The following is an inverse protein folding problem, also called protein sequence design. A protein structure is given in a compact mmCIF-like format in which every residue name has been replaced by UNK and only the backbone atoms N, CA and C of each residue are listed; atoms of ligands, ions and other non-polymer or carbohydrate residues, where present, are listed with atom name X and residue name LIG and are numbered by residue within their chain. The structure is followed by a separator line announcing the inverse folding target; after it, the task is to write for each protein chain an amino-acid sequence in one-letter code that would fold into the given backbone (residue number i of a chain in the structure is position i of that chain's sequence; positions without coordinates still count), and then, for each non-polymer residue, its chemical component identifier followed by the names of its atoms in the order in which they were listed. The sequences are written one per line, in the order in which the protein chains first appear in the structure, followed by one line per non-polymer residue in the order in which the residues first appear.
data_IF_234298141656
#
_entry.id   IF_234298141656
#
_cell.length_a   1.000
_cell.length_b   1.000
_cell.length_c   1.000
_cell.angle_alpha   90.00
_cell.angle_beta   90.00
_cell.angle_gamma   90.00
#
_symmetry.space_group_name_H-M   'P 1'
#
loop_
_entity.id
_entity.type
_entity.pdbx_description
1 polymer ?
#
# COMPACT_ATOMS: atom_id res chain seq x y z
N UNK A 1 -7.31 -11.67 3.67
CA UNK A 1 -7.15 -12.01 2.58
C UNK A 1 -6.42 -11.15 1.52
N UNK A 2 -4.97 -10.80 1.37
CA UNK A 2 -4.49 -9.88 -0.32
C UNK A 2 -4.58 -10.16 -1.21
N UNK A 3 -5.53 -9.04 -2.21
CA UNK A 3 -5.06 -9.46 -3.65
C UNK A 3 -5.00 -8.31 -4.13
N UNK A 4 -4.10 -7.77 -3.42
CA UNK A 4 -3.57 -6.47 -3.71
C UNK A 4 -2.68 -5.77 -4.78
N UNK A 5 -2.70 -6.36 -5.89
CA UNK A 5 -1.94 -6.14 -7.10
C UNK A 5 -2.82 -5.76 -8.27
N UNK A 6 -2.04 -4.88 -9.50
CA UNK A 6 -2.83 -5.04 -10.75
C UNK A 6 -3.31 -6.07 -11.33
N UNK A 7 -4.36 -6.22 -12.44
CA UNK A 7 -5.06 -7.12 -13.12
C UNK A 7 -4.69 -6.89 -14.23
N UNK A 8 -4.39 -7.68 -15.21
CA UNK A 8 -4.50 -7.50 -16.87
C UNK A 8 -5.97 -8.01 -17.10
N UNK A 9 -5.90 -7.56 -18.47
CA UNK A 9 -7.37 -8.09 -18.67
C UNK A 9 -7.28 -9.82 -19.21
N UNK A 10 -6.72 -10.22 -19.50
CA UNK A 10 -6.47 -11.37 -19.56
C UNK A 10 -6.44 -12.19 -18.53
N UNK A 11 -5.86 -11.85 -17.34
CA UNK A 11 -6.30 -12.40 -16.25
C UNK A 11 -7.73 -12.29 -15.42
N UNK A 12 -9.27 -11.15 -15.46
CA UNK A 12 -10.15 -11.26 -15.23
C UNK A 12 -10.58 -12.02 -14.65
N UNK A 13 -10.81 -13.10 -15.82
CA UNK A 13 -11.89 -14.34 -15.60
C UNK A 13 -11.07 -15.42 -14.07
N UNK A 14 -9.89 -15.32 -14.32
CA UNK A 14 -8.94 -16.32 -13.39
C UNK A 14 -9.14 -15.63 -12.15
N UNK A 15 -9.39 -14.27 -12.14
CA UNK A 15 -9.39 -13.27 -10.98
C UNK A 15 -10.66 -13.78 -10.37
N UNK A 16 -12.05 -13.50 -10.89
CA UNK A 16 -13.11 -13.76 -10.64
C UNK A 16 -13.53 -15.24 -10.18
N UNK A 17 -13.00 -16.30 -11.00
CA UNK A 17 -12.93 -17.86 -10.26
C UNK A 17 -11.99 -17.72 -8.85
N UNK A 18 -10.61 -17.31 -8.29
CA UNK A 18 -10.46 -17.12 -7.25
C UNK A 18 -11.22 -16.21 -6.41
N UNK A 19 -12.13 -15.29 -6.75
CA UNK A 19 -12.53 -14.56 -5.24
C UNK A 19 -13.54 -15.72 -5.00
N UNK A 20 -14.27 -16.58 -6.20
CA UNK A 20 -15.63 -17.49 -5.74
C UNK A 20 -14.66 -18.51 -4.84
N UNK A 21 -13.55 -18.63 -5.42
CA UNK A 21 -12.91 -20.01 -4.08
C UNK A 21 -12.65 -19.48 -3.21
N UNK A 22 -12.36 -18.03 -2.92
CA UNK A 22 -11.89 -17.59 -1.23
C UNK A 22 -13.09 -17.64 -1.08
N UNK A 23 -14.36 -17.25 -1.36
CA UNK A 23 -15.70 -16.66 -0.70
C UNK A 23 -16.15 -18.11 -0.31
N UNK A 24 -16.12 -19.25 -1.11
CA UNK A 24 -16.39 -20.28 -0.63
C UNK A 24 -15.81 -21.23 0.76
N UNK A 25 -14.52 -20.94 0.89
CA UNK A 25 -13.56 -21.25 1.88
C UNK A 25 -13.57 -20.22 3.14
N UNK A 26 -14.53 -19.32 3.38
CA UNK A 26 -14.83 -18.74 4.45
C UNK A 26 -13.56 -17.50 4.41
N UNK A 27 -13.72 -16.92 3.43
CA UNK A 27 -12.77 -15.81 3.87
C UNK A 27 -14.03 -14.61 3.81
N UNK A 28 -13.58 -13.91 4.87
CA UNK A 28 -14.18 -12.88 5.57
C UNK A 28 -14.43 -11.19 4.44
N UNK A 29 -12.97 -11.27 3.87
CA UNK A 29 -12.91 -10.34 3.37
C UNK A 29 -11.25 -9.85 2.50
N UNK A 30 -10.94 -9.38 1.49
CA UNK A 30 -10.45 -8.80 0.28
C UNK A 30 -9.74 -7.54 0.50
N UNK A 31 -8.11 -7.55 1.07
CA UNK A 31 -7.70 -6.26 0.60
C UNK A 31 -7.35 -6.24 -0.83
N UNK A 32 -7.90 -5.13 -1.38
CA UNK A 32 -7.86 -4.91 -2.99
C UNK A 32 -7.01 -3.87 -3.38
N UNK A 33 -5.94 -3.79 -4.73
CA UNK A 33 -5.84 -2.50 -5.60
C UNK A 33 -6.35 -2.29 -6.43
N UNK A 34 -6.85 -3.45 -7.06
CA UNK A 34 -6.93 -2.91 -8.81
C UNK A 34 -8.81 -2.93 -8.80
N UNK A 35 -9.59 -1.24 -8.95
CA UNK A 35 -10.43 -1.40 -9.32
C UNK A 35 -11.60 -1.91 -10.31
N UNK A 36 -10.83 -2.87 -10.93
CA UNK A 36 -11.73 -3.74 -12.23
C UNK A 36 -12.59 -5.10 -11.06
N UNK A 37 -12.48 -4.92 -10.01
CA UNK A 37 -13.17 -5.54 -9.05
C UNK A 37 -14.31 -5.60 -8.83
N UNK A 38 -14.79 -3.64 -8.64
CA UNK A 38 -15.56 -3.22 -8.53
C UNK A 38 -16.85 -3.78 -9.60
N UNK A 39 -16.59 -4.06 -10.81
CA UNK A 39 -17.29 -4.22 -11.81
C UNK A 39 -17.45 -5.68 -12.72
N UNK A 40 -16.80 -6.74 -11.86
CA UNK A 40 -16.68 -8.30 -11.82
C UNK A 40 -18.26 -8.51 -11.36
N UNK A 41 -18.32 -10.15 -11.72
CA UNK A 41 -19.76 -10.70 -11.00
C UNK A 41 -19.17 -11.49 -9.79
N UNK A 42 -18.88 -10.93 -8.78
CA UNK A 42 -18.00 -11.23 -7.83
C UNK A 42 -19.71 -11.60 -6.10
N UNK A 43 -18.84 -12.74 -5.43
CA UNK A 43 -19.54 -12.79 -4.59
C UNK A 43 -19.90 -11.61 -3.19
N UNK A 44 -20.48 -11.92 -2.47
CA UNK A 44 -21.18 -10.93 -1.79
C UNK A 44 -19.74 -10.54 -0.46
N UNK A 45 -18.49 -10.81 -0.82
CA UNK A 45 -17.12 -10.45 -0.42
C UNK A 45 -17.27 -9.16 0.20
N UNK A 46 -16.74 -8.82 1.42
CA UNK A 46 -16.66 -7.61 1.96
C UNK A 46 -14.98 -6.85 0.97
N UNK A 47 -14.99 -5.86 0.82
CA UNK A 47 -13.75 -5.20 -0.16
C UNK A 47 -12.96 -4.35 0.61
N UNK A 48 -11.64 -4.63 1.45
CA UNK A 48 -11.14 -3.39 2.12
C UNK A 48 -10.15 -2.55 0.70
N UNK A 49 -9.74 -1.51 0.70
CA UNK A 49 -9.41 -0.49 -0.25
C UNK A 49 -7.74 -0.84 0.53
N UNK A 50 -6.43 -1.19 -0.20
CA UNK A 50 -5.19 -2.12 0.28
C UNK A 50 -4.77 -0.41 0.52
N UNK A 51 -3.21 -0.18 1.14
CA UNK A 51 -2.58 1.27 0.59
C UNK A 51 -2.15 1.56 -0.53
N UNK A 52 -1.96 0.22 -1.47
CA UNK A 52 -1.27 0.24 -3.07
C UNK A 52 -2.58 1.03 -3.73
N UNK A 53 -3.56 1.76 -3.68
CA UNK A 53 -4.43 2.52 -4.04
C UNK A 53 -4.24 4.00 -4.18
N UNK A 54 -2.96 4.18 -3.03
CA UNK A 54 -2.37 5.35 -3.04
C UNK A 54 -3.61 6.08 -2.17
N UNK A 55 -4.01 5.90 -0.98
CA UNK A 55 -4.54 6.31 0.08
C UNK A 55 -4.37 7.46 0.58
N UNK A 56 -4.48 9.03 0.48
CA UNK A 56 -3.79 9.96 0.71
C UNK A 56 -3.99 11.17 1.10
N UNK A 57 -5.75 11.08 -0.07
CA UNK A 57 -6.27 11.99 0.69
C UNK A 57 -7.75 11.75 0.49
N UNK A 58 -8.36 13.17 1.06
CA UNK A 58 -9.87 12.54 1.86
C UNK A 58 -10.80 12.47 0.65
N UNK A 59 -10.41 12.97 -0.27
CA UNK A 59 -11.26 13.03 -1.79
C UNK A 59 -11.46 11.24 -2.46
N UNK A 60 -9.84 10.61 -2.23
CA UNK A 60 -9.76 9.38 -2.26
C UNK A 60 -10.25 8.36 -1.42
N UNK A 61 -10.30 8.84 -0.07
CA UNK A 61 -11.17 7.65 0.94
C UNK A 61 -12.25 7.96 0.78
N UNK A 62 -12.97 9.00 0.66
CA UNK A 62 -14.32 9.00 0.39
C UNK A 62 -14.98 8.51 -1.04
N UNK A 63 -14.15 8.74 -1.80
CA UNK A 63 -14.12 7.82 -3.36
C UNK A 63 -14.40 6.49 -2.99
N UNK A 64 -13.67 5.95 -2.41
CA UNK A 64 -13.51 4.42 -1.85
C UNK A 64 -14.86 4.11 -1.36
N UNK A 65 -15.21 4.58 -0.18
CA UNK A 65 -16.05 4.80 0.55
C UNK A 65 -17.84 4.76 -0.24
N UNK A 66 -17.96 5.69 -0.92
CA UNK A 66 -19.08 5.59 -1.88
C UNK A 66 -19.05 4.82 -2.87
N UNK A 67 -17.93 3.68 -3.25
CA UNK A 67 -17.88 2.74 -3.87
C UNK A 67 -17.53 1.27 -3.20
N UNK A 68 -18.43 1.27 -1.73
CA UNK A 68 -18.57 0.30 -1.49
C UNK A 68 -17.30 -0.49 -0.80
N UNK A 69 -16.45 0.44 -0.52
CA UNK A 69 -15.34 -0.16 0.39
C UNK A 69 -15.97 -0.05 1.80
N UNK A 70 -15.20 -1.09 2.45
CA UNK A 70 -15.94 -1.07 4.28
C UNK A 70 -14.81 -0.67 4.99
N UNK A 71 -13.41 -1.00 4.61
CA UNK A 71 -12.25 -0.40 5.10
C UNK A 71 -11.52 0.26 4.15
N UNK A 72 -10.33 1.17 4.47
CA UNK A 72 -9.29 1.37 3.89
C UNK A 72 -7.95 1.96 4.62
N UNK A 73 -6.62 0.98 4.39
CA UNK A 73 -5.86 0.99 4.80
C UNK A 73 -4.78 2.12 3.94
N UNK A 74 -4.54 3.39 4.94
CA UNK A 74 -4.24 4.86 4.87
C UNK A 74 -2.92 4.31 3.61
N UNK A 75 -2.12 5.71 3.33
CA UNK A 75 -1.22 5.53 3.02
C UNK A 75 -0.12 5.99 4.11
N UNK A 76 1.18 5.70 4.06
CA UNK A 76 2.21 5.32 5.60
C UNK A 76 2.72 6.84 5.35
N UNK A 77 2.63 8.03 4.58
CA UNK A 77 3.11 9.06 4.28
C UNK A 77 2.40 9.81 4.84
N UNK A 78 1.18 9.80 5.63
CA UNK A 78 0.04 10.59 6.30
C UNK A 78 0.14 10.75 7.64
N UNK A 79 0.40 12.64 7.60
CA UNK A 79 0.46 12.57 9.24
C UNK A 79 -0.58 12.23 10.02
N UNK A 80 -0.63 12.52 11.35
CA UNK A 80 -1.48 12.30 12.34
C UNK A 80 -2.70 13.38 12.33
N UNK A 81 -2.59 14.30 11.64
CA UNK A 81 -3.25 15.38 11.26
C UNK A 81 -4.57 15.39 10.34
N UNK A 82 -3.44 14.65 9.33
CA UNK A 82 -3.97 14.14 8.29
C UNK A 82 -5.30 12.85 7.49
N UNK A 83 -4.77 12.05 8.95
CA UNK A 83 -5.78 11.10 9.68
C UNK A 83 -7.09 11.52 10.34
N UNK A 84 -6.64 12.47 11.13
CA UNK A 84 -8.08 13.22 11.68
C UNK A 84 -9.00 13.75 11.27
N UNK A 85 -8.57 14.39 9.73
CA UNK A 85 -8.76 15.20 8.91
C UNK A 85 -10.01 13.81 8.33
N UNK A 86 -9.27 13.02 7.93
CA UNK A 86 -9.69 12.33 6.98
C UNK A 86 -11.20 11.44 7.89
N UNK A 87 -10.65 10.81 9.35
CA UNK A 87 -11.73 10.27 10.32
C UNK A 87 -13.06 11.07 10.41
N UNK A 88 -12.69 12.13 10.26
CA UNK A 88 -13.82 13.61 10.97
C UNK A 88 -14.68 13.80 9.69
N UNK A 89 -14.53 13.49 8.34
CA UNK A 89 -15.02 13.80 7.36
C UNK A 89 -16.00 12.46 6.15
N UNK A 90 -14.95 11.11 6.96
CA UNK A 90 -15.35 10.47 6.30
C UNK A 90 -15.76 8.95 7.19
N UNK A 91 -16.93 8.41 7.44
CA UNK A 91 -17.01 7.02 8.40
C UNK A 91 -16.17 6.25 8.25
N UNK A 92 -15.78 5.92 6.87
CA UNK A 92 -14.90 4.43 6.65
C UNK A 92 -14.16 4.44 7.69
N UNK A 93 -14.36 2.96 8.17
CA UNK A 93 -12.86 2.26 8.86
C UNK A 93 -11.51 2.82 8.66
N UNK A 94 -10.73 2.89 9.17
CA UNK A 94 -9.60 3.44 8.93
C UNK A 94 -8.52 2.53 9.61
N UNK A 95 -7.63 2.05 8.47
CA UNK A 95 -6.58 1.10 9.07
C UNK A 95 -4.85 1.81 8.54
N UNK A 96 -4.09 1.51 9.57
CA UNK A 96 -2.74 1.98 9.28
C UNK A 96 -1.93 1.05 9.20
N UNK A 97 -0.74 1.14 8.99
CA UNK A 97 0.33 0.35 9.06
C UNK A 97 0.96 1.00 10.53
N UNK A 98 1.81 0.27 11.38
CA UNK A 98 2.55 0.45 12.54
C UNK A 98 3.73 0.02 12.83
N UNK A 99 4.07 -0.72 11.72
CA UNK A 99 5.49 -1.22 11.68
C UNK A 99 6.42 -2.05 10.21
N UNK A 100 7.30 -1.46 10.10
CA UNK A 100 8.06 -2.24 8.85
C UNK A 100 8.59 -1.31 7.89
N UNK A 101 9.22 -1.67 6.73
CA UNK A 101 9.96 -0.99 5.87
C UNK A 101 8.82 0.02 5.10
N UNK A 102 9.83 1.34 4.84
CA UNK A 102 9.29 2.67 4.35
C UNK A 102 9.88 2.29 2.58
N UNK A 103 8.28 2.52 2.00
CA UNK A 103 8.99 3.02 0.18
C UNK A 103 9.10 4.19 0.33
N UNK A 104 10.37 4.36 -0.65
CA UNK A 104 10.77 5.96 -1.00
C UNK A 104 9.40 6.28 -2.01
N UNK A 105 8.62 5.83 -2.80
CA UNK A 105 8.12 6.31 -3.54
C UNK A 105 6.39 6.31 -2.57
N UNK A 106 5.60 6.72 -3.13
CA UNK A 106 4.27 6.91 -2.64
C UNK A 106 3.67 5.33 -2.82
N UNK A 107 3.04 5.13 -1.52
CA UNK A 107 2.30 3.49 -2.26
C UNK A 107 1.09 3.37 -3.25
N UNK A 108 1.48 2.60 -4.29
CA UNK A 108 1.05 2.13 -5.52
C UNK A 108 1.48 2.45 -6.78
N UNK A 109 2.32 3.74 -6.64
CA UNK A 109 2.89 4.71 -7.57
C UNK A 109 4.49 4.32 -8.15
N UNK A 110 4.92 3.24 -7.43
CA UNK A 110 6.22 2.96 -8.10
C UNK A 110 6.26 2.53 -9.36
N UNK A 111 6.90 2.60 -10.12
CA UNK A 111 7.16 2.02 -11.73
C UNK A 111 9.18 1.95 -11.76
N UNK A 112 9.20 2.03 -10.86
CA UNK A 112 11.15 2.54 -11.20
C UNK A 112 11.63 0.97 -11.60
N UNK A 113 11.24 -0.47 -10.88
CA UNK A 113 11.51 -1.67 -10.96
C UNK A 113 10.94 -2.09 -12.61
N UNK A 114 9.41 -1.66 -12.98
CA UNK A 114 8.92 -2.25 -14.54
C UNK A 114 10.49 -1.52 -15.04
N UNK A 115 10.76 0.24 -15.23
CA UNK A 115 11.14 0.56 -15.99
C UNK A 115 12.61 -0.06 -15.78
N UNK A 116 13.29 -0.37 -15.05
CA UNK A 116 14.78 -0.97 -14.95
C UNK A 116 15.11 -2.00 -14.85
N UNK A 117 13.98 -3.11 -14.85
CA UNK A 117 14.13 -4.45 -15.18
C UNK A 117 12.69 -5.44 -15.60
N UNK A 118 12.01 -3.90 -16.11
CA UNK A 118 10.73 -5.19 -16.52
C UNK A 118 10.14 -5.52 -16.02
N UNK A 119 10.08 -5.56 -14.34
CA UNK A 119 9.67 -6.35 -13.16
C UNK A 119 8.25 -5.21 -12.05
N UNK A 120 6.71 -5.56 -12.45
CA UNK A 120 6.16 -4.74 -11.99
C UNK A 120 5.99 -4.63 -10.29
N UNK A 121 6.48 -3.56 -9.89
CA UNK A 121 5.99 -3.51 -8.23
C UNK A 121 4.98 -3.60 -7.89
N UNK A 122 4.08 -2.97 -8.84
CA UNK A 122 2.12 -3.05 -8.61
C UNK A 122 1.54 -4.14 -8.66
N UNK A 123 2.45 -5.23 -9.12
CA UNK A 123 2.67 -6.76 -9.13
C UNK A 123 3.02 -7.83 -8.11
N UNK A 124 3.80 -7.59 -7.20
CA UNK A 124 4.54 -7.83 -6.31
C UNK A 124 5.70 -8.61 -6.23
N UNK A 125 6.45 -7.88 -7.71
CA UNK A 125 7.84 -8.48 -8.65
C UNK A 125 8.62 -7.39 -7.75
N UNK A 126 8.45 -6.25 -7.06
CA UNK A 126 9.42 -5.14 -6.98
C UNK A 126 11.30 -5.80 -6.48
N UNK A 127 11.77 -5.44 -7.41
CA UNK A 127 13.30 -5.85 -7.12
C UNK A 127 14.00 -4.86 -6.42
N UNK A 128 13.31 -4.25 -5.66
CA UNK A 128 13.80 -2.99 -3.90
C UNK A 128 15.39 -2.85 -4.53
N UNK A 129 15.74 -2.28 -5.60
CA UNK A 129 16.94 -1.65 -6.03
C UNK A 129 17.29 -0.47 -5.37
N UNK A 130 16.46 0.14 -4.66
CA UNK A 130 16.25 1.55 -4.41
C UNK A 130 16.81 1.07 -2.47
N UNK A 131 17.16 0.08 -2.68
CA UNK A 131 17.74 -0.25 -0.87
C UNK A 131 19.24 -0.98 -1.27
N UNK A 132 20.02 -0.89 -2.43
CA UNK A 132 21.34 -0.92 -2.62
C UNK A 132 22.08 0.40 -2.26
N UNK A 133 23.60 0.20 -2.43
CA UNK A 133 24.23 1.76 -1.69
C UNK A 133 24.06 2.29 -3.96
N UNK A 134 24.02 3.41 -3.55
CA UNK A 134 24.20 4.75 -4.94
C UNK A 134 25.69 5.24 -4.44
N UNK A 135 26.26 5.85 -6.22
CA UNK A 135 26.70 7.41 -5.48
C UNK A 135 25.84 8.14 -6.17
N UNK A 136 26.11 9.44 -5.03
CA UNK A 136 25.61 10.92 -5.42
C UNK A 136 26.29 11.63 -5.87
N UNK A 137 26.55 12.29 -7.58
CA UNK A 137 26.81 13.02 -8.03
C UNK A 137 26.38 14.04 -8.68
N UNK A 138 27.20 15.08 -8.47
CA UNK A 138 27.06 16.26 -9.25
C UNK A 138 26.29 16.57 -11.00
N UNK A 139 26.14 17.80 -11.16
CA UNK A 139 25.68 18.01 -12.52
C UNK A 139 26.89 17.94 -13.28
N UNK A 140 28.25 18.11 -12.99
CA UNK A 140 29.50 17.74 -13.23
C UNK A 140 29.77 16.69 -13.33
N UNK A 141 29.28 15.68 -12.95
CA UNK A 141 29.80 14.55 -12.98
C UNK A 141 30.54 14.35 -11.79
N UNK A 142 30.79 14.71 -10.91
CA UNK A 142 31.99 14.63 -9.62
C UNK A 142 31.17 13.65 -8.31
N UNK A 143 31.80 13.28 -8.22
CA UNK A 143 30.95 12.14 -7.02
C UNK A 143 31.03 12.93 -5.44
N UNK A 144 29.97 12.92 -4.96
CA UNK A 144 29.41 13.70 -3.66
C UNK A 144 29.91 13.21 -2.47
N UNK A 145 28.84 11.88 -2.65
CA UNK A 145 28.79 10.62 -2.09
C UNK A 145 29.29 9.06 -2.78
N UNK A 146 30.05 8.21 -2.13
CA UNK A 146 29.96 6.73 -2.24
C UNK A 146 29.59 5.81 -1.85
N UNK A 147 28.84 4.70 -2.80
CA UNK A 147 28.11 3.88 -1.63
C UNK A 147 27.36 3.84 -1.41
N UNK A 148 26.19 4.61 -0.80
CA UNK A 148 25.29 5.42 0.03
C UNK A 148 24.05 4.84 -0.26
N UNK A 149 23.66 4.30 0.68
CA UNK A 149 21.80 3.56 1.01
C UNK A 149 20.94 5.19 0.90
N UNK A 150 20.95 5.94 0.00
CA UNK A 150 20.48 7.16 -0.35
C UNK A 150 19.00 7.34 -0.25
N UNK A 151 18.34 5.86 -1.27
CA UNK A 151 16.96 5.51 -0.92
C UNK A 151 16.52 4.91 -0.17
N UNK A 152 17.20 4.38 0.57
CA UNK A 152 16.88 3.42 1.69
C UNK A 152 16.17 4.21 3.11
N UNK A 153 15.26 4.55 2.89
CA UNK A 153 14.56 4.95 4.44
C UNK A 153 14.99 3.78 5.65
N UNK A 154 14.70 4.44 6.87
CA UNK A 154 14.53 4.05 8.24
C UNK A 154 13.19 3.42 7.77
N UNK A 155 13.48 1.73 8.83
CA UNK A 155 11.78 0.94 8.80
C UNK A 155 11.34 2.25 9.70
N UNK A 156 9.91 2.55 9.53
CA UNK A 156 8.81 2.96 10.41
C UNK A 156 8.32 1.92 11.38
N UNK A 157 8.63 2.60 12.71
CA UNK A 157 8.00 1.96 14.16
C UNK A 157 7.40 3.01 15.18
N UNK A 158 5.89 3.02 14.87
CA UNK A 158 4.94 3.64 15.32
C UNK A 158 4.09 3.10 16.59
N UNK A 159 5.66 1.99 17.10
CA UNK A 159 5.20 1.72 18.76
C UNK A 159 4.02 2.67 19.49
N UNK A 160 5.23 3.56 19.64
CA UNK A 160 5.49 4.71 20.84
C UNK A 160 3.87 5.96 20.06
N UNK A 161 3.18 5.51 19.58
CA UNK A 161 2.47 6.68 19.11
C UNK A 161 1.19 6.15 18.78
N UNK A 162 1.15 4.64 18.81
CA UNK A 162 -0.27 4.10 19.00
C UNK A 162 -1.19 4.42 19.71
N UNK A 163 -1.27 5.31 20.73
CA UNK A 163 -2.55 5.64 21.49
C UNK A 163 -3.03 7.07 20.60
N UNK A 164 -2.32 7.81 20.20
CA UNK A 164 -2.21 8.74 19.82
C UNK A 164 -3.11 8.58 17.90
N UNK A 165 -2.44 7.47 17.21
CA UNK A 165 -3.05 6.68 15.79
C UNK A 165 -4.33 6.44 16.46
N UNK A 166 -5.30 5.62 17.92
CA UNK A 166 -6.05 5.31 17.79
C UNK A 166 -6.89 6.92 18.04
N UNK A 167 -6.92 7.82 18.76
CA UNK A 167 -6.96 9.11 18.71
C UNK A 167 -7.58 9.62 17.68
N UNK A 168 -6.38 9.32 16.32
CA UNK A 168 -6.66 10.02 15.32
C UNK A 168 -8.10 9.17 14.36
N UNK A 169 -8.74 8.38 15.03
CA UNK A 169 -9.47 7.37 14.20
C UNK A 169 -8.98 6.24 13.56
N UNK A 170 -7.85 5.86 13.95
CA UNK A 170 -7.30 4.34 13.12
C UNK A 170 -8.22 3.16 14.03
N UNK A 171 -8.43 2.51 13.89
CA UNK A 171 -9.68 1.32 14.37
C UNK A 171 -8.49 -0.04 13.97
N UNK A 172 -7.86 0.02 12.87
CA UNK A 172 -6.78 -1.44 12.53
C UNK A 172 -5.53 -1.26 12.59
N UNK A 173 -4.67 -2.10 12.61
CA UNK A 173 -3.03 -1.77 12.76
C UNK A 173 -2.58 -2.95 11.74
N UNK A 174 -1.54 -2.47 10.77
CA UNK A 174 -0.77 -3.63 10.21
C UNK A 174 0.32 -3.27 10.81
N UNK A 175 0.82 -4.88 10.89
CA UNK A 175 2.49 -5.57 11.12
C UNK A 175 3.28 -5.74 9.75
N UNK A 176 3.68 -5.80 9.17
CA UNK A 176 4.62 -5.90 7.82
C UNK A 176 6.12 -6.00 8.41
N UNK A 177 6.30 -7.58 8.56
CA UNK A 177 8.22 -8.10 8.96
C UNK A 177 8.48 -8.34 7.56
N UNK A 178 8.87 -7.72 6.78
CA UNK A 178 9.50 -8.16 6.03
C UNK A 178 11.43 -7.99 6.40
N UNK A 179 11.87 -9.35 6.01
CA UNK A 179 13.46 -9.33 6.27
C UNK A 179 13.49 -8.55 5.28
N UNK A 180 14.44 -7.36 6.05
CA UNK A 180 15.20 -6.01 5.27
C UNK A 180 16.45 -6.29 4.88
N UNK A 181 17.01 -6.21 3.85
CA UNK A 181 18.74 -6.33 3.64
C UNK A 181 19.84 -5.48 4.96
N UNK A 182 18.87 -4.93 5.50
CA UNK A 182 19.58 -4.07 6.81
C UNK A 182 19.69 -4.54 7.78
N UNK A 183 19.06 -5.97 8.41
CA UNK A 183 18.43 -6.63 9.44
C UNK A 183 19.75 -7.45 9.47
#
# INVERSE_FOLDING_TARGET
MTLNTIIYDDELAEVEALVWQLYRIGIDALIVQDMALLTMNLPPITLHASTQTDNRTLEKVQWLYDNGFSQVVLARELSLKDIEEIHRACPVPLEAFVHGALCVSYSGQCYASQACFGRSANRGECAQFCRLPFDLVDADGRVIEEQRHLLSLKDMNRSAHLEAMMDAGICSCLLYTSPSPRD
#
